data_IF_632699372332
#
_entry.id   IF_632699372332
#
_cell.length_a   1.000
_cell.length_b   1.000
_cell.length_c   1.000
_cell.angle_alpha   90.00
_cell.angle_beta   90.00
_cell.angle_gamma   90.00
#
_symmetry.space_group_name_H-M   'P 1'
#
loop_
_entity.id
_entity.type
_entity.pdbx_description
1 polymer ?
#
# COMPACT_ATOMS: atom_id res chain seq x y z
N UNK A 1 -12.74 12.86 -40.24
CA UNK A 1 -13.99 11.47 -39.81
C UNK A 1 -12.50 10.90 -39.07
N UNK A 2 -12.89 10.92 -37.84
CA UNK A 2 -11.66 10.62 -36.76
C UNK A 2 -11.12 9.61 -36.38
N UNK A 3 -9.96 9.11 -36.61
CA UNK A 3 -9.28 7.82 -35.99
C UNK A 3 -9.35 7.61 -34.69
N UNK A 4 -10.46 6.34 -33.52
CA UNK A 4 -9.60 6.43 -32.91
C UNK A 4 -8.52 5.72 -32.37
N UNK A 5 -7.48 6.25 -31.54
CA UNK A 5 -6.38 5.44 -31.32
C UNK A 5 -6.78 4.52 -30.04
N UNK A 6 -6.88 3.36 -30.23
CA UNK A 6 -6.89 2.38 -28.88
C UNK A 6 -5.61 2.25 -28.50
N UNK A 7 -5.08 2.68 -27.42
CA UNK A 7 -4.14 2.76 -26.45
C UNK A 7 -4.87 1.20 -25.73
N UNK A 8 -3.60 0.12 -26.08
CA UNK A 8 -3.91 -0.96 -25.33
C UNK A 8 -2.56 -0.51 -24.55
N UNK A 9 -2.67 -0.44 -23.60
CA UNK A 9 -1.77 -0.54 -22.35
C UNK A 9 -1.46 -2.25 -22.04
N UNK A 10 -0.18 -2.40 -22.71
CA UNK A 10 0.22 -3.83 -22.28
C UNK A 10 0.27 -3.61 -20.66
N UNK A 11 -0.34 -4.74 -20.47
CA UNK A 11 -0.15 -5.40 -18.11
C UNK A 11 0.79 -5.50 -18.43
N UNK A 12 1.46 -4.67 -17.16
CA UNK A 12 2.80 -5.18 -16.81
C UNK A 12 2.56 -5.91 -15.95
N UNK A 13 3.13 -7.50 -15.52
CA UNK A 13 2.96 -7.82 -14.29
C UNK A 13 2.56 -6.77 -13.54
N UNK A 14 1.20 -6.88 -12.80
CA UNK A 14 0.83 -6.41 -10.99
C UNK A 14 2.08 -6.66 -10.50
N UNK A 15 2.39 -6.01 -10.14
CA UNK A 15 3.62 -6.04 -8.21
C UNK A 15 2.31 -5.96 -7.77
N UNK A 16 2.16 -6.43 -7.09
CA UNK A 16 0.93 -6.49 -5.99
C UNK A 16 1.72 -6.50 -4.21
N UNK A 17 0.86 -6.35 -3.14
CA UNK A 17 0.30 -6.89 -2.38
C UNK A 17 -0.18 -8.13 -1.93
N UNK A 18 0.29 -9.57 -1.34
CA UNK A 18 -0.32 -10.59 -0.74
C UNK A 18 -1.58 -10.35 -1.19
N UNK A 19 -2.72 -11.31 -1.41
CA UNK A 19 -4.02 -11.33 -0.91
C UNK A 19 -4.59 -11.44 0.44
N UNK A 20 -3.67 -12.04 1.12
CA UNK A 20 -3.55 -12.54 2.55
C UNK A 20 -3.91 -11.59 3.20
N UNK A 21 -2.64 -10.56 2.90
CA UNK A 21 -1.97 -9.04 3.26
C UNK A 21 -2.94 -8.43 2.98
N UNK A 22 -4.01 -8.15 2.11
CA UNK A 22 -5.13 -7.13 1.87
C UNK A 22 -6.15 -7.50 2.80
N UNK A 23 -6.32 -8.19 2.69
CA UNK A 23 -7.30 -8.77 4.35
C UNK A 23 -7.14 -8.20 5.38
N UNK A 24 -5.51 -8.63 5.98
CA UNK A 24 -5.42 -8.10 7.43
C UNK A 24 -5.18 -6.60 7.36
N UNK A 25 -4.48 -5.72 6.12
CA UNK A 25 -4.21 -4.56 6.05
C UNK A 25 -5.87 -3.90 6.12
N UNK A 26 -6.67 -4.17 5.57
CA UNK A 26 -8.37 -4.25 6.00
C UNK A 26 -8.83 -3.73 7.72
N UNK A 27 -8.26 -4.84 7.73
CA UNK A 27 -9.04 -5.05 8.98
C UNK A 27 -7.49 -4.64 10.46
N UNK A 28 -6.50 -3.88 10.06
CA UNK A 28 -5.24 -3.04 10.57
C UNK A 28 -5.68 -1.64 10.54
N UNK A 29 -6.53 -1.13 9.24
CA UNK A 29 -7.51 -0.35 9.04
C UNK A 29 -8.24 0.28 9.98
N UNK A 30 -9.28 -0.48 10.76
CA UNK A 30 -10.23 -0.69 11.69
C UNK A 30 -9.87 0.30 13.05
N UNK A 31 -8.64 -0.58 13.20
CA UNK A 31 -7.60 0.04 14.75
C UNK A 31 -7.49 1.55 14.73
N UNK A 32 -6.89 1.88 13.36
CA UNK A 32 -6.51 3.40 13.09
C UNK A 32 -7.60 4.59 12.83
N UNK A 33 -9.23 4.00 12.47
CA UNK A 33 -9.96 4.80 12.73
C UNK A 33 -10.49 5.46 13.84
N UNK A 34 -10.74 6.83 13.53
CA UNK A 34 -11.55 7.75 14.63
C UNK A 34 -12.73 7.12 15.17
N UNK A 35 -13.17 7.36 16.42
CA UNK A 35 -14.54 7.03 17.01
C UNK A 35 -15.62 8.08 15.83
N UNK A 36 -16.36 7.28 15.35
CA UNK A 36 -17.33 7.88 14.86
C UNK A 36 -18.12 6.70 13.70
N UNK A 37 -19.35 7.12 13.00
CA UNK A 37 -20.23 6.18 12.02
C UNK A 37 -19.66 5.74 11.36
N UNK A 38 -18.38 5.87 10.35
CA UNK A 38 -17.45 5.13 9.52
C UNK A 38 -17.09 4.06 10.55
N UNK A 39 -16.24 3.98 11.67
CA UNK A 39 -15.91 3.01 12.55
C UNK A 39 -17.09 1.93 13.08
N UNK A 40 -18.00 2.37 13.33
CA UNK A 40 -19.26 1.82 13.77
C UNK A 40 -19.78 1.22 12.79
N UNK A 41 -19.95 1.36 11.79
CA UNK A 41 -20.42 0.72 10.28
C UNK A 41 -19.49 -0.04 10.03
N UNK A 42 -18.12 0.23 9.73
CA UNK A 42 -17.11 -1.04 9.10
C UNK A 42 -16.84 -1.97 10.11
N UNK A 43 -17.20 -1.61 11.87
CA UNK A 43 -16.69 -2.77 13.01
C UNK A 43 -18.35 -3.80 13.00
N UNK A 44 -19.31 -3.44 12.34
CA UNK A 44 -20.27 -4.10 12.48
C UNK A 44 -20.09 -5.49 11.96
N UNK A 45 -19.95 -6.73 13.01
CA UNK A 45 -19.69 -8.07 12.26
C UNK A 45 -20.65 -8.74 11.41
N UNK A 46 -22.48 -8.21 11.17
CA UNK A 46 -22.58 -8.28 10.14
C UNK A 46 -22.19 -7.60 8.80
N UNK A 47 -21.36 -6.64 8.69
CA UNK A 47 -20.76 -6.18 7.55
C UNK A 47 -19.09 -6.81 7.14
N UNK A 48 -19.09 -7.24 8.45
CA UNK A 48 -17.49 -7.97 8.00
C UNK A 48 -16.76 -8.58 6.62
N UNK A 49 -18.20 -9.63 6.32
CA UNK A 49 -18.62 -10.30 4.96
C UNK A 49 -17.95 -9.56 3.50
N UNK A 50 -18.85 -8.39 3.66
CA UNK A 50 -19.21 -7.40 2.63
C UNK A 50 -17.48 -6.89 2.90
N UNK A 51 -17.05 -6.48 3.55
CA UNK A 51 -15.80 -5.34 3.45
C UNK A 51 -14.85 -6.26 3.33
N UNK A 52 -14.08 -7.25 3.66
CA UNK A 52 -13.44 -8.52 3.23
C UNK A 52 -13.43 -9.04 1.78
N UNK A 53 -14.75 -9.21 1.42
CA UNK A 53 -14.68 -9.63 0.06
C UNK A 53 -14.40 -8.25 -0.93
N UNK A 54 -14.74 -7.34 -0.56
CA UNK A 54 -14.41 -5.98 -1.51
C UNK A 54 -13.06 -5.65 -1.13
N UNK A 55 -11.89 -6.22 -0.07
CA UNK A 55 -10.54 -6.29 0.26
C UNK A 55 -10.01 -7.38 -0.88
N UNK A 56 -10.66 -8.37 -1.04
CA UNK A 56 -10.60 -9.58 -2.14
C UNK A 56 -10.39 -9.13 -3.45
N UNK A 57 -11.50 -8.62 -3.64
CA UNK A 57 -12.17 -8.55 -5.25
C UNK A 57 -11.42 -8.28 -6.44
N UNK A 58 -10.44 -6.91 -6.62
CA UNK A 58 -10.11 -6.74 -7.53
C UNK A 58 -9.29 -8.11 -7.91
N UNK A 59 -8.19 -8.78 -7.69
CA UNK A 59 -7.27 -9.66 -7.94
C UNK A 59 -8.14 -10.91 -8.23
N UNK A 60 -9.23 -10.86 -8.37
CA UNK A 60 -9.89 -12.22 -9.37
C UNK A 60 -10.06 -12.29 -10.14
N UNK A 61 -10.01 -10.83 -11.44
CA UNK A 61 -9.49 -11.23 -12.58
C UNK A 61 -8.18 -11.41 -13.14
N UNK A 62 -7.19 -11.75 -12.45
CA UNK A 62 -5.70 -11.57 -13.06
C UNK A 62 -5.58 -13.29 -13.38
N UNK A 63 -6.05 -14.19 -12.49
CA UNK A 63 -6.24 -15.37 -12.94
C UNK A 63 -7.17 -15.92 -13.98
N UNK A 64 -7.98 -15.16 -14.69
CA UNK A 64 -8.82 -15.28 -15.88
C UNK A 64 -8.70 -14.22 -17.23
N UNK A 65 -7.39 -13.89 -16.82
CA UNK A 65 -7.41 -12.46 -17.64
C UNK A 65 -8.12 -11.84 -18.41
N UNK A 66 -8.95 -11.20 -16.98
CA UNK A 66 -10.10 -10.37 -17.07
C UNK A 66 -9.46 -8.95 -16.92
N UNK A 67 -9.79 -7.91 -17.68
CA UNK A 67 -9.78 -6.55 -17.18
C UNK A 67 -10.23 -5.79 -16.13
N UNK A 68 -11.29 -6.50 -15.84
CA UNK A 68 -12.20 -5.92 -14.28
C UNK A 68 -10.90 -5.70 -13.32
N UNK A 69 -10.02 -6.93 -13.12
CA UNK A 69 -9.23 -6.77 -12.19
C UNK A 69 -8.37 -5.66 -12.07
N UNK A 70 -7.95 -5.05 -12.93
CA UNK A 70 -7.01 -3.56 -13.47
C UNK A 70 -8.21 -2.58 -12.86
N UNK A 71 -9.24 -2.77 -13.60
CA UNK A 71 -10.25 -1.23 -13.13
C UNK A 71 -11.08 -1.08 -12.16
N UNK A 72 -10.94 -2.23 -11.20
CA UNK A 72 -11.14 -2.17 -9.67
C UNK A 72 -10.41 -1.67 -8.90
N UNK A 73 -8.45 -1.73 -9.48
CA UNK A 73 -7.70 -1.28 -8.48
C UNK A 73 -7.63 0.32 -8.25
N UNK A 74 -8.23 1.01 -9.40
CA UNK A 74 -8.25 2.05 -9.47
C UNK A 74 -9.74 3.00 -8.99
N UNK A 75 -8.96 4.35 -8.87
CA UNK A 75 -9.99 5.38 -7.74
C UNK A 75 -11.24 5.43 -8.98
N UNK A 76 -10.89 6.10 -10.04
CA UNK A 76 -12.34 6.11 -11.22
C UNK A 76 -13.89 4.89 -11.19
N UNK A 77 -12.98 3.82 -10.90
CA UNK A 77 -13.60 3.10 -11.00
C UNK A 77 -14.72 2.71 -9.17
N UNK A 78 -14.01 3.11 -7.88
CA UNK A 78 -14.15 2.92 -7.22
C UNK A 78 -15.25 4.35 -6.69
N UNK A 79 -14.82 5.36 -7.56
CA UNK A 79 -16.12 6.94 -7.69
C UNK A 79 -17.15 6.69 -7.98
N UNK A 80 -17.11 6.03 -9.36
CA UNK A 80 -18.32 5.20 -10.41
C UNK A 80 -19.08 4.16 -8.98
N UNK A 81 -18.88 3.72 -8.40
CA UNK A 81 -19.07 2.93 -7.54
C UNK A 81 -20.05 3.53 -6.16
N UNK A 82 -19.02 4.47 -5.70
CA UNK A 82 -19.09 5.66 -4.58
C UNK A 82 -20.65 6.70 -5.12
N UNK A 83 -20.80 6.83 -6.24
CA UNK A 83 -21.44 8.09 -6.49
C UNK A 83 -22.66 6.70 -6.83
N UNK A 84 -22.67 5.98 -7.39
CA UNK A 84 -24.18 4.84 -7.42
C UNK A 84 -24.30 4.45 -6.39
N UNK A 85 -23.62 4.61 -5.53
CA UNK A 85 -24.37 4.31 -3.98
C UNK A 85 -24.80 5.83 -3.63
N UNK A 86 -24.18 6.68 -3.66
CA UNK A 86 -24.95 7.98 -2.98
C UNK A 86 -26.45 8.21 -3.65
N UNK A 87 -26.21 7.68 -5.09
CA UNK A 87 -27.81 7.60 -5.70
C UNK A 87 -28.92 6.89 -5.24
N UNK A 88 -28.55 5.98 -4.84
CA UNK A 88 -29.51 4.83 -4.45
C UNK A 88 -29.93 4.74 -2.56
N UNK A 89 -28.86 5.37 -2.13
CA UNK A 89 -29.17 5.30 -0.78
C UNK A 89 -28.86 6.42 -0.14
N UNK A 90 -29.22 6.67 1.31
CA UNK A 90 -29.06 7.74 1.90
C UNK A 90 -28.65 7.61 3.39
N UNK A 91 -27.83 8.91 4.03
CA UNK A 91 -27.33 8.66 5.21
C UNK A 91 -28.30 8.89 6.15
N UNK A 92 -28.49 8.38 7.47
CA UNK A 92 -27.83 6.70 7.99
C UNK A 92 -27.70 5.83 7.45
N UNK A 93 -26.50 5.34 5.98
CA UNK A 93 -26.23 4.36 5.33
C UNK A 93 -26.95 3.35 6.31
N UNK A 94 -27.97 2.42 5.66
CA UNK A 94 -28.30 1.23 6.55
C UNK A 94 -28.90 0.44 5.53
N UNK A 95 -29.09 -0.99 6.26
CA UNK A 95 -29.34 -2.47 5.72
C UNK A 95 -28.46 -2.39 4.52
N UNK A 96 -28.80 -2.35 3.37
CA UNK A 96 -28.33 -3.41 2.04
C UNK A 96 -27.30 -1.93 1.75
N UNK A 97 -27.79 -0.50 1.89
CA UNK A 97 -26.52 0.53 1.98
C UNK A 97 -25.43 0.24 2.39
N UNK A 98 -25.63 0.06 3.72
CA UNK A 98 -24.52 0.12 4.74
C UNK A 98 -23.78 -1.75 4.24
N UNK A 99 -24.21 -2.57 3.10
CA UNK A 99 -22.97 -3.07 3.14
C UNK A 99 -22.75 -3.31 1.58
N UNK A 100 -22.83 -2.26 0.75
CA UNK A 100 -22.22 -1.13 -0.61
C UNK A 100 -21.46 -0.38 0.29
N UNK A 101 -21.77 0.13 1.20
CA UNK A 101 -20.49 0.38 1.60
C UNK A 101 -19.38 0.64 2.35
N UNK A 102 -19.88 -0.99 2.97
CA UNK A 102 -18.30 -1.67 3.55
C UNK A 102 -17.83 -2.62 2.35
N UNK A 103 -18.29 -3.00 1.41
CA UNK A 103 -17.89 -3.53 0.24
C UNK A 103 -16.74 -2.07 -1.03
N UNK A 104 -17.46 -1.69 -0.98
CA UNK A 104 -16.67 -0.05 -1.37
C UNK A 104 -15.49 -0.11 -0.52
N UNK A 105 -15.42 0.12 0.19
CA UNK A 105 -14.45 0.51 1.30
C UNK A 105 -13.00 -0.49 1.43
N UNK A 106 -13.71 -1.90 1.53
CA UNK A 106 -12.63 -3.63 1.20
C UNK A 106 -11.64 -2.99 -0.14
N UNK A 107 -12.82 -2.43 -1.40
CA UNK A 107 -12.52 -2.64 -2.67
C UNK A 107 -11.48 -1.43 -2.17
N UNK A 108 -11.65 -0.55 -2.03
CA UNK A 108 -10.62 1.05 -1.76
C UNK A 108 -9.83 0.81 -1.05
N UNK A 109 -9.53 0.51 0.22
CA UNK A 109 -8.34 -0.75 1.03
C UNK A 109 -7.64 -1.21 0.22
N UNK A 110 -7.70 -1.83 -0.84
CA UNK A 110 -7.50 -3.08 -1.61
C UNK A 110 -6.34 -2.16 -2.54
N UNK A 111 -7.00 -1.05 -3.07
CA UNK A 111 -6.51 -0.45 -4.42
C UNK A 111 -5.28 0.71 -3.82
N UNK A 112 -5.48 1.28 -2.73
CA UNK A 112 -4.89 2.41 -1.61
C UNK A 112 -3.48 1.42 -1.54
N UNK A 113 -3.54 0.03 -0.12
CA UNK A 113 -3.09 -0.75 -0.13
C UNK A 113 -1.92 -0.74 -1.68
N UNK A 114 -1.74 -1.49 -2.60
CA UNK A 114 -1.14 -1.70 -3.72
C UNK A 114 -0.14 -0.14 -4.17
N UNK A 115 -0.83 0.75 -4.12
CA UNK A 115 -0.02 1.71 -4.19
C UNK A 115 0.95 2.11 -3.70
N UNK A 116 0.37 2.32 -2.40
CA UNK A 116 1.65 2.71 -1.22
C UNK A 116 2.79 1.22 -1.28
N UNK A 117 2.07 -0.17 -0.92
CA UNK A 117 3.19 -1.13 -1.21
C UNK A 117 4.36 -1.08 -2.29
N UNK A 118 3.91 -0.73 -3.68
CA UNK A 118 4.37 -0.35 -4.94
C UNK A 118 5.19 0.92 -4.88
N UNK A 119 4.48 1.55 -4.48
CA UNK A 119 5.35 3.27 -4.49
C UNK A 119 6.81 2.72 -3.56
N UNK A 120 6.35 2.05 -2.46
CA UNK A 120 7.22 2.72 -1.15
C UNK A 120 8.18 1.48 -0.98
N UNK A 121 7.30 0.28 -1.10
CA UNK A 121 8.24 -0.99 0.00
C UNK A 121 8.87 -1.92 -1.60
N UNK A 122 7.82 -2.17 -2.24
CA UNK A 122 8.71 -2.70 -3.61
C UNK A 122 9.83 -2.42 -4.13
N UNK A 123 10.31 -0.93 -4.36
CA UNK A 123 11.43 -0.61 -4.81
C UNK A 123 12.79 -0.68 -3.59
N UNK A 124 12.51 -0.70 -2.47
CA UNK A 124 13.41 -1.27 -1.26
C UNK A 124 13.94 -2.28 -1.71
N UNK A 125 12.93 -3.30 -2.20
CA UNK A 125 13.09 -4.85 -1.95
C UNK A 125 14.09 -5.06 -3.58
N UNK A 126 13.54 -4.11 -4.59
CA UNK A 126 14.71 -3.76 -6.31
C UNK A 126 16.14 -3.68 -5.50
N UNK A 127 16.46 -2.54 -4.55
CA UNK A 127 17.35 -2.15 -4.03
C UNK A 127 18.49 -2.98 -3.36
N UNK A 128 17.48 -3.61 -2.25
CA UNK A 128 18.51 -4.68 -1.56
C UNK A 128 18.56 -5.75 -1.77
N UNK A 129 17.17 -6.47 -2.53
CA UNK A 129 17.65 -7.89 -2.57
C UNK A 129 17.61 -7.61 -4.63
N UNK A 130 18.58 -6.90 -5.13
CA UNK A 130 19.05 -7.11 -6.42
C UNK A 130 19.35 -8.16 -7.28
N UNK A 131 19.36 -9.54 -6.62
CA UNK A 131 19.66 -10.58 -6.84
C UNK A 131 18.26 -11.55 -7.12
N UNK A 132 17.20 -10.88 -6.76
CA UNK A 132 15.84 -11.67 -6.43
C UNK A 132 15.36 -11.91 -7.60
N UNK A 133 14.64 -12.59 -8.17
CA UNK A 133 13.76 -12.67 -9.32
C UNK A 133 11.90 -11.97 -8.92
N UNK A 134 12.08 -11.04 -9.15
CA UNK A 134 10.81 -10.07 -9.50
C UNK A 134 9.85 -10.30 -9.92
N UNK A 135 10.72 -11.04 -11.27
CA UNK A 135 9.54 -12.27 -12.79
C UNK A 135 9.10 -13.27 -12.35
N UNK A 136 9.10 -13.72 -11.15
CA UNK A 136 9.17 -15.42 -11.45
C UNK A 136 7.70 -16.03 -11.30
N UNK A 137 8.11 -16.83 -11.38
CA UNK A 137 6.22 -17.75 -11.16
C UNK A 137 6.19 -17.69 -9.45
N UNK A 138 7.12 -17.69 -8.30
CA UNK A 138 7.20 -17.44 -7.21
C UNK A 138 7.44 -15.96 -6.90
N UNK A 139 6.06 -15.18 -7.00
CA UNK A 139 6.00 -13.72 -6.94
C UNK A 139 6.66 -13.32 -5.87
N UNK A 140 7.11 -11.99 -6.28
CA UNK A 140 7.65 -10.83 -4.58
C UNK A 140 5.87 -11.12 -4.06
N UNK A 141 4.98 -10.94 -4.07
CA UNK A 141 3.54 -11.02 -3.80
C UNK A 141 3.35 -12.17 -2.65
N UNK A 142 3.94 -13.35 -3.76
CA UNK A 142 3.40 -15.00 -2.93
C UNK A 142 4.36 -14.68 -2.04
N UNK A 143 5.75 -14.36 -1.87
CA UNK A 143 6.76 -14.87 -0.94
C UNK A 143 6.48 -13.95 0.40
N UNK A 144 6.11 -12.61 0.36
CA UNK A 144 5.65 -11.36 1.13
C UNK A 144 4.25 -12.04 1.83
N UNK A 145 3.57 -12.18 1.18
CA UNK A 145 2.32 -12.85 1.75
C UNK A 145 1.93 -14.22 2.89
N UNK A 146 3.16 -15.16 2.47
CA UNK A 146 3.24 -16.21 2.93
C UNK A 146 4.03 -15.94 4.21
N UNK A 147 5.26 -14.88 4.26
CA UNK A 147 5.87 -14.95 5.69
C UNK A 147 5.01 -14.05 6.19
N UNK A 148 4.00 -12.95 5.92
CA UNK A 148 3.18 -12.37 6.63
C UNK A 148 2.45 -13.21 7.44
N UNK A 149 1.97 -14.00 6.99
CA UNK A 149 0.93 -14.74 7.15
C UNK A 149 1.58 -15.06 8.55
N UNK A 150 2.73 -15.43 8.64
CA UNK A 150 3.59 -16.81 9.54
C UNK A 150 3.56 -15.67 10.78
N UNK A 151 3.93 -14.06 10.64
CA UNK A 151 3.60 -13.31 11.83
C UNK A 151 2.70 -12.66 12.37
N UNK A 152 1.83 -12.78 11.49
CA UNK A 152 0.44 -11.63 11.95
C UNK A 152 -0.71 -12.99 12.19
N UNK A 153 -0.40 -14.24 12.09
CA UNK A 153 -1.63 -15.34 11.63
C UNK A 153 -1.82 -15.45 10.43
N UNK A 154 -3.12 -16.43 9.91
CA UNK A 154 -3.91 -16.84 9.20
C UNK A 154 -5.01 -15.82 9.35
N UNK A 155 -5.79 -15.36 8.14
CA UNK A 155 -6.96 -14.12 8.04
C UNK A 155 -8.24 -15.44 7.50
N UNK A 156 -8.95 -15.42 8.59
CA UNK A 156 -10.52 -16.17 8.66
C UNK A 156 -10.85 -15.33 6.85
N UNK A 157 -11.24 -16.34 6.33
CA UNK A 157 -12.35 -16.40 5.14
C UNK A 157 -14.56 -16.22 5.62
N UNK A 158 -14.81 -15.28 5.65
CA UNK A 158 -16.04 -15.03 5.88
C UNK A 158 -16.90 -15.93 4.46
N UNK A 159 -18.41 -16.11 4.49
CA UNK A 159 -18.93 -16.23 3.30
C UNK A 159 -18.54 -15.27 2.06
N UNK A 160 -18.65 -15.71 1.01
CA UNK A 160 -19.01 -14.99 -0.35
C UNK A 160 -19.96 -13.81 -0.58
N UNK A 161 -19.47 -12.30 -0.22
CA UNK A 161 -20.97 -11.52 -0.01
C UNK A 161 -20.09 -10.37 -1.22
N UNK A 162 -20.12 -10.91 -2.67
CA UNK A 162 -19.83 -9.69 -3.82
C UNK A 162 -21.51 -9.19 -4.35
N UNK A 163 -21.64 -7.73 -4.39
CA UNK A 163 -22.52 -7.38 -4.82
C UNK A 163 -22.53 -7.11 -6.44
N UNK A 164 -22.60 -8.68 -7.32
CA UNK A 164 -22.58 -9.07 -8.38
C UNK A 164 -23.44 -8.10 -9.19
N UNK A 165 -25.02 -8.34 -9.34
CA UNK A 165 -25.43 -7.27 -10.37
C UNK A 165 -25.04 -5.70 -10.05
N UNK A 166 -25.02 -5.48 -9.29
CA UNK A 166 -24.36 -4.19 -9.12
C UNK A 166 -22.93 -3.77 -9.86
N UNK A 167 -22.25 -4.69 -9.58
CA UNK A 167 -20.68 -4.44 -10.35
C UNK A 167 -20.98 -4.91 -11.83
N UNK A 168 -21.59 -5.77 -12.04
CA UNK A 168 -21.82 -6.34 -13.68
C UNK A 168 -22.46 -5.19 -14.73
N UNK A 169 -23.43 -4.51 -13.10
CA UNK A 169 -23.37 -2.67 -14.13
C UNK A 169 -22.72 -1.61 -14.16
N UNK A 170 -21.68 -1.69 -12.91
CA UNK A 170 -20.88 -0.70 -13.38
C UNK A 170 -20.10 -0.73 -14.37
N UNK A 171 -19.30 -1.87 -14.35
CA UNK A 171 -18.16 -2.08 -15.58
C UNK A 171 -18.79 -1.99 -16.84
N UNK A 172 -20.36 -2.39 -17.06
CA UNK A 172 -20.79 -2.32 -18.67
C UNK A 172 -20.80 -0.89 -18.83
N UNK A 173 -21.17 0.37 -17.73
CA UNK A 173 -21.52 1.33 -17.79
C UNK A 173 -19.40 2.25 -18.22
N UNK A 174 -18.87 1.43 -17.23
CA UNK A 174 -17.36 1.63 -17.49
C UNK A 174 -16.84 1.41 -18.68
N UNK A 175 -18.21 0.77 -19.54
CA UNK A 175 -17.26 0.34 -20.89
C UNK A 175 -16.40 -1.15 -20.99
N UNK A 176 -16.37 -1.78 -19.95
CA UNK A 176 -16.16 -3.32 -19.27
C UNK A 176 -16.95 -4.12 -19.81
N UNK A 177 -17.47 -5.18 -20.56
CA UNK A 177 -18.34 -6.20 -20.40
C UNK A 177 -17.52 -7.60 -19.01
N UNK A 178 -18.04 -7.11 -18.27
CA UNK A 178 -17.67 -8.70 -17.37
C UNK A 178 -19.29 -9.59 -16.94
N UNK A 179 -19.06 -10.73 -16.63
CA UNK A 179 -20.68 -11.92 -16.45
C UNK A 179 -20.10 -12.05 -15.05
N UNK A 180 -21.26 -12.20 -14.14
CA UNK A 180 -21.92 -12.72 -13.10
C UNK A 180 -20.65 -14.07 -12.91
N UNK A 181 -20.90 -14.88 -13.84
CA UNK A 181 -20.07 -16.27 -13.35
C UNK A 181 -18.71 -15.99 -13.67
N UNK A 182 -18.41 -14.97 -13.96
CA UNK A 182 -16.67 -14.52 -14.32
C UNK A 182 -16.03 -13.79 -12.76
N UNK A 183 -17.46 -13.15 -12.11
CA UNK A 183 -16.66 -12.43 -11.13
C UNK A 183 -16.93 -13.56 -9.72
N UNK A 184 -17.78 -14.35 -9.94
CA UNK A 184 -18.03 -15.63 -8.83
C UNK A 184 -17.09 -16.49 -9.17
N UNK A 185 -16.42 -16.59 -10.14
CA UNK A 185 -15.35 -17.35 -10.46
C UNK A 185 -13.75 -16.85 -10.16
N UNK A 186 -13.52 -15.57 -10.41
CA UNK A 186 -12.90 -15.09 -9.62
C UNK A 186 -12.57 -14.58 -7.89
N UNK A 187 -13.55 -14.64 -7.73
CA UNK A 187 -14.03 -14.47 -6.12
C UNK A 187 -13.94 -16.14 -5.18
N UNK A 188 -14.11 -16.98 -6.41
CA UNK A 188 -14.09 -18.78 -5.35
C UNK A 188 -12.46 -18.69 -5.86
N UNK A 189 -11.61 -18.07 -6.70
CA UNK A 189 -10.20 -18.58 -7.27
C UNK A 189 -9.45 -17.56 -5.78
N UNK A 190 -9.65 -16.54 -5.24
CA UNK A 190 -8.78 -16.15 -4.68
C UNK A 190 -9.02 -16.53 -3.15
N UNK A 191 -10.37 -17.37 -3.02
CA UNK A 191 -10.39 -17.79 -1.37
C UNK A 191 -9.22 -18.92 -1.59
N UNK A 192 -9.26 -19.92 -2.46
CA UNK A 192 -8.58 -20.27 -2.38
C UNK A 192 -6.93 -20.05 -2.80
N UNK A 193 -6.25 -19.08 -2.93
CA UNK A 193 -5.19 -18.44 -2.98
C UNK A 193 -5.09 -18.35 -1.21
N UNK A 194 -5.75 -17.47 -0.43
CA UNK A 194 -5.58 -16.90 0.75
C UNK A 194 -5.57 -17.86 1.94
N UNK A 195 -6.66 -19.53 1.48
CA UNK A 195 -6.70 -20.57 1.77
C UNK A 195 -4.97 -21.33 1.68
N UNK A 196 -4.76 -21.63 0.77
CA UNK A 196 -3.21 -21.74 0.27
C UNK A 196 -1.97 -20.94 1.28
N UNK A 197 -2.19 -20.11 1.21
CA UNK A 197 -1.16 -19.14 1.95
C UNK A 197 -1.11 -18.80 3.29
N UNK A 198 -2.54 -19.49 4.12
CA UNK A 198 -2.90 -19.74 5.35
C UNK A 198 -2.04 -21.10 6.33
N UNK A 199 -2.10 -22.49 4.61
CA UNK A 199 -1.30 -23.67 4.87
C UNK A 199 -0.21 -23.29 4.86
N UNK A 200 0.46 -22.50 4.08
CA UNK A 200 1.97 -22.60 3.80
C UNK A 200 2.28 -21.43 4.47
N UNK A 201 2.07 -20.61 5.58
CA UNK A 201 2.43 -19.48 6.30
C UNK A 201 2.36 -21.13 7.79
N UNK A 202 1.55 -21.60 7.64
CA UNK A 202 1.67 -22.83 9.31
C UNK A 202 3.05 -23.96 8.94
N UNK A 203 3.42 -23.77 7.76
CA UNK A 203 4.53 -25.05 7.76
C UNK A 203 6.08 -24.13 8.03
N UNK A 204 6.80 -24.14 8.79
CA UNK A 204 8.36 -23.54 8.82
C UNK A 204 9.01 -23.99 7.52
N UNK A 205 8.95 -25.05 7.07
CA UNK A 205 9.67 -25.44 5.71
C UNK A 205 9.33 -24.65 4.85
N UNK A 206 8.32 -24.12 4.65
CA UNK A 206 7.73 -23.12 3.23
C UNK A 206 8.19 -21.75 4.07
N UNK A 207 7.70 -21.55 5.21
CA UNK A 207 8.29 -20.49 5.32
C UNK A 207 9.90 -19.91 5.33
N UNK A 208 10.59 -20.56 5.59
CA UNK A 208 11.76 -20.72 5.72
C UNK A 208 12.23 -20.24 4.13
N UNK A 209 11.75 -21.32 3.02
CA UNK A 209 11.69 -21.31 1.46
C UNK A 209 11.17 -19.81 0.92
N UNK A 210 10.10 -19.41 1.55
CA UNK A 210 9.49 -17.90 0.78
C UNK A 210 10.61 -16.90 1.65
N UNK A 211 11.26 -16.94 2.83
CA UNK A 211 11.46 -16.23 2.95
C UNK A 211 13.36 -15.57 2.66
N UNK A 212 13.72 -16.85 2.14
CA UNK A 212 15.07 -17.30 1.30
C UNK A 212 14.81 -16.44 0.05
N UNK A 213 13.66 -16.50 -0.74
CA UNK A 213 13.73 -15.94 -2.28
C UNK A 213 13.60 -14.36 -1.72
N UNK A 214 13.46 -13.39 -1.17
CA UNK A 214 13.39 -11.76 -1.39
C UNK A 214 13.97 -11.86 0.44
N UNK A 215 15.34 -11.96 0.74
CA UNK A 215 15.23 -11.81 2.25
C UNK A 215 15.33 -10.60 2.97
N UNK A 216 15.99 -9.75 2.37
CA UNK A 216 15.48 -7.85 3.20
C UNK A 216 14.18 -7.99 2.85
N UNK A 217 12.86 -8.06 1.93
CA UNK A 217 11.84 -7.70 2.40
C UNK A 217 11.22 -8.13 3.13
N UNK A 218 11.37 -9.89 3.54
CA UNK A 218 10.54 -11.21 4.26
C UNK A 218 11.40 -10.52 5.70
N UNK A 219 12.41 -10.05 5.83
CA UNK A 219 13.02 -9.20 7.09
C UNK A 219 12.48 -7.96 7.69
N UNK A 220 12.04 -7.32 7.03
CA UNK A 220 11.32 -5.93 7.33
C UNK A 220 9.59 -5.85 6.99
N UNK A 221 9.37 -6.76 7.18
CA UNK A 221 7.74 -6.88 6.61
C UNK A 221 6.66 -6.40 7.48
N UNK A 222 7.74 -5.87 9.39
CA UNK A 222 7.33 -6.01 10.80
C UNK A 222 7.82 -4.72 11.29
N UNK A 223 8.83 -4.34 10.76
CA UNK A 223 10.00 -3.13 10.65
C UNK A 223 9.00 -1.84 10.79
N UNK A 224 8.55 -0.78 11.86
CA UNK A 224 7.99 0.03 11.43
C UNK A 224 8.82 1.36 11.15
N UNK A 225 10.11 1.14 10.68
CA UNK A 225 10.85 2.18 10.28
C UNK A 225 11.41 2.49 8.79
N UNK A 226 10.01 1.06 8.51
CA UNK A 226 10.24 0.71 6.79
C UNK A 226 9.27 1.50 6.39
N UNK A 227 9.31 2.51 5.37
CA UNK A 227 7.73 3.27 5.23
C UNK A 227 7.45 1.94 3.72
N UNK A 228 5.78 1.95 3.88
CA UNK A 228 5.25 1.07 2.94
C UNK A 228 4.81 -0.28 3.28
N UNK A 229 5.59 -0.84 4.63
CA UNK A 229 5.03 -2.69 4.82
C UNK A 229 3.59 -2.25 5.24
N UNK A 230 3.13 -3.47 5.59
CA UNK A 230 1.88 -4.42 5.71
C UNK A 230 1.35 -3.09 6.88
N UNK A 231 1.98 -3.21 8.10
CA UNK A 231 1.71 -2.34 8.87
C UNK A 231 1.16 -0.61 9.00
N UNK A 232 1.96 -0.25 7.83
CA UNK A 232 1.97 1.44 7.28
C UNK A 232 0.98 1.74 6.69
N UNK A 233 0.58 0.38 5.72
CA UNK A 233 -0.44 0.68 4.95
C UNK A 233 -2.19 0.67 5.80
N UNK A 234 -1.94 -0.08 6.83
CA UNK A 234 -3.41 0.13 7.38
C UNK A 234 -3.63 1.48 7.94
N UNK A 235 -2.92 2.70 8.68
CA UNK A 235 -2.75 3.84 8.45
C UNK A 235 -3.11 4.52 7.42
N UNK A 236 -2.99 4.29 6.39
CA UNK A 236 -2.77 5.49 4.83
C UNK A 236 -4.38 4.57 4.63
N UNK A 237 -4.83 3.54 4.89
CA UNK A 237 -5.90 3.32 4.33
C UNK A 237 -7.22 3.94 5.17
N UNK A 238 -7.28 4.05 6.39
CA UNK A 238 -8.32 4.12 7.81
C UNK A 238 -8.12 5.85 6.88
N UNK A 239 -7.22 6.58 6.61
CA UNK A 239 -7.15 8.12 6.46
C UNK A 239 -7.94 8.10 4.81
N UNK A 240 -7.48 7.18 4.11
CA UNK A 240 -8.47 6.84 2.81
C UNK A 240 -9.83 6.89 3.13
N UNK A 241 -10.22 6.12 3.93
CA UNK A 241 -11.14 5.66 4.10
C UNK A 241 -11.76 7.16 4.74
N UNK A 242 -11.55 7.70 6.04
CA UNK A 242 -12.31 9.04 6.00
C UNK A 242 -12.45 9.78 4.77
N UNK A 243 -11.94 10.10 3.62
CA UNK A 243 -11.99 10.60 2.32
C UNK A 243 -12.97 9.96 1.87
N UNK A 244 -13.19 8.64 1.68
CA UNK A 244 -14.06 8.56 0.72
C UNK A 244 -15.58 8.55 1.32
N UNK A 245 -15.40 8.25 2.52
CA UNK A 245 -17.26 8.88 3.48
C UNK A 245 -17.33 9.93 3.50
N UNK A 246 -16.50 11.09 3.58
CA UNK A 246 -16.90 12.30 3.39
C UNK A 246 -17.22 12.68 2.09
N UNK A 247 -16.39 12.18 0.89
CA UNK A 247 -17.08 12.26 -0.76
C UNK A 247 -18.58 11.51 -0.54
N UNK A 248 -18.74 10.13 0.11
CA UNK A 248 -19.80 9.30 -0.09
C UNK A 248 -21.19 10.79 0.61
N UNK A 249 -20.54 11.50 1.47
CA UNK A 249 -21.96 12.26 2.41
C UNK A 249 -21.77 13.83 1.54
N UNK A 250 -21.55 14.10 0.30
CA UNK A 250 -21.53 15.37 -0.70
C UNK A 250 -20.09 15.98 0.22
N UNK A 251 -19.44 15.76 1.00
CA UNK A 251 -18.59 16.76 1.26
C UNK A 251 -16.91 16.48 0.22
N UNK A 252 -17.31 17.48 -0.41
CA UNK A 252 -16.14 18.02 -1.58
C UNK A 252 -15.16 18.39 -0.67
N UNK A 253 -14.00 18.25 -0.35
CA UNK A 253 -12.94 18.77 -0.33
C UNK A 253 -12.44 19.81 -1.13
N UNK A 254 -12.25 21.15 -1.14
CA UNK A 254 -11.99 22.16 -2.07
C UNK A 254 -10.48 21.74 -2.08
N UNK A 255 -9.48 21.44 -1.62
CA UNK A 255 -8.07 21.27 -1.35
C UNK A 255 -8.05 19.36 -1.41
N UNK A 256 -7.48 18.42 -1.89
CA UNK A 256 -6.54 17.23 -1.86
C UNK A 256 -5.72 17.42 -0.76
N UNK A 257 -6.81 16.31 -0.30
CA UNK A 257 -6.03 15.96 1.32
C UNK A 257 -4.81 15.49 1.25
N UNK A 258 -3.55 15.17 2.08
CA UNK A 258 -2.22 14.67 1.63
C UNK A 258 -2.88 13.80 3.08
N UNK A 259 -2.81 12.93 3.17
CA UNK A 259 -2.84 11.17 4.02
C UNK A 259 -1.47 10.45 4.69
N UNK A 260 -0.66 10.73 3.46
CA UNK A 260 0.78 10.35 4.27
C UNK A 260 1.77 10.96 3.43
N UNK A 261 2.66 11.40 4.49
CA UNK A 261 4.10 11.80 4.06
C UNK A 261 5.06 10.57 4.75
N UNK A 262 6.02 10.49 3.70
CA UNK A 262 7.08 9.34 3.80
C UNK A 262 8.59 10.05 3.69
N UNK A 263 9.61 9.74 4.57
CA UNK A 263 9.51 8.99 5.92
C UNK A 263 8.49 9.80 6.87
N UNK A 264 7.67 8.82 7.79
CA UNK A 264 6.73 9.06 8.25
C UNK A 264 7.31 9.86 9.68
N UNK A 265 8.45 9.71 10.09
CA UNK A 265 9.01 10.35 11.15
C UNK A 265 9.33 12.21 10.78
N UNK A 266 9.16 11.97 9.76
CA UNK A 266 10.00 13.67 9.16
C UNK A 266 11.52 13.73 9.38
N UNK A 267 12.27 12.50 9.50
CA UNK A 267 13.96 12.20 10.21
C UNK A 267 14.03 11.72 9.43
N UNK A 268 15.31 11.32 9.51
CA UNK A 268 16.46 9.76 9.09
C UNK A 268 16.39 9.58 7.30
N UNK A 269 16.45 10.85 6.36
CA UNK A 269 16.58 10.86 5.06
C UNK A 269 17.95 10.29 4.86
N UNK A 270 18.21 9.22 3.81
CA UNK A 270 19.34 9.00 3.21
C UNK A 270 19.74 10.10 3.04
N UNK A 271 21.29 11.13 2.93
CA UNK A 271 21.42 11.62 2.20
C UNK A 271 22.20 11.35 0.74
N UNK A 272 22.55 9.79 0.22
CA UNK A 272 22.52 9.49 -0.62
C UNK A 272 21.63 9.20 -1.95
N UNK A 273 21.14 10.37 -3.04
CA UNK A 273 20.47 10.70 -4.18
C UNK A 273 20.16 9.37 -4.73
N UNK A 274 21.05 8.48 -4.58
CA UNK A 274 20.72 7.00 -5.47
C UNK A 274 19.67 6.05 -4.77
N UNK A 275 19.53 5.92 -3.23
CA UNK A 275 19.23 5.33 -2.44
C UNK A 275 17.28 5.79 -2.59
N UNK A 276 16.60 4.19 -2.56
CA UNK A 276 15.06 4.91 -2.33
C UNK A 276 15.09 5.71 -0.79
N UNK A 277 15.84 5.21 0.20
CA UNK A 277 15.81 5.91 1.17
C UNK A 277 15.78 7.41 1.47
N UNK A 278 16.37 8.48 0.34
CA UNK A 278 16.77 9.64 -0.21
C UNK A 278 15.61 10.65 -0.61
N UNK A 279 14.26 9.41 -0.72
CA UNK A 279 13.01 10.04 -1.78
C UNK A 279 11.91 10.43 -0.88
N UNK A 280 11.38 11.49 -1.06
CA UNK A 280 10.41 11.47 -0.09
C UNK A 280 9.03 11.33 -0.68
N UNK A 281 7.96 10.97 -0.15
CA UNK A 281 6.51 10.39 -1.08
C UNK A 281 5.75 11.18 -0.54
N UNK A 282 4.69 11.59 -1.04
CA UNK A 282 3.45 12.38 -0.50
C UNK A 282 2.55 11.28 -0.77
N UNK A 283 1.31 10.71 -0.26
CA UNK A 283 0.10 10.20 -0.89
C UNK A 283 -1.05 10.59 -0.43
N UNK A 284 -1.83 11.68 -1.81
CA UNK A 284 -3.16 11.92 -1.32
C UNK A 284 -4.34 11.36 -1.36
N UNK A 285 -5.26 11.72 -0.39
CA UNK A 285 -6.45 10.82 -0.37
C UNK A 285 -7.65 11.06 -1.92
N UNK A 286 -6.73 11.72 -2.77
CA UNK A 286 -7.83 11.47 -4.30
C UNK A 286 -6.49 11.19 -5.33
N UNK A 287 -6.69 10.14 -6.23
CA UNK A 287 -6.11 10.48 -7.46
C UNK A 287 -5.47 11.49 -8.10
N UNK A 288 -4.53 11.74 -8.32
CA UNK A 288 -3.97 13.28 -9.09
C UNK A 288 -3.89 12.99 -10.16
N UNK A 289 -4.63 14.05 -11.15
CA UNK A 289 -4.43 13.82 -12.63
C UNK A 289 -2.70 14.59 -13.73
N UNK A 290 -2.32 13.40 -13.86
CA UNK A 290 -0.60 13.57 -14.62
C UNK A 290 -0.76 14.66 -15.00
N UNK A 291 -1.40 15.04 -16.53
CA UNK A 291 -1.54 16.04 -17.06
C UNK A 291 -1.50 17.93 -16.46
N UNK A 292 -2.23 17.53 -15.13
CA UNK A 292 -2.08 18.84 -14.39
C UNK A 292 -1.07 19.37 -13.56
N UNK A 293 -0.32 18.59 -13.68
CA UNK A 293 0.60 18.92 -12.69
C UNK A 293 1.51 20.15 -13.17
N UNK A 294 2.00 21.32 -12.22
CA UNK A 294 2.54 22.24 -12.78
C UNK A 294 4.14 22.01 -12.93
N UNK A 295 4.67 22.77 -13.54
CA UNK A 295 6.36 22.64 -13.84
C UNK A 295 7.09 23.85 -12.93
N UNK A 296 8.11 23.48 -11.93
CA UNK A 296 7.90 22.23 -11.06
C UNK A 296 6.61 22.04 -9.59
N UNK A 297 6.57 20.70 -9.57
CA UNK A 297 4.87 20.49 -9.27
C UNK A 297 5.53 20.77 -8.08
N UNK A 298 6.94 20.75 -7.09
CA UNK A 298 6.71 20.52 -5.84
C UNK A 298 7.86 21.77 -5.67
N UNK A 299 8.46 22.28 -5.01
CA UNK A 299 9.78 23.19 -4.09
C UNK A 299 9.84 22.79 -2.98
N UNK A 300 11.11 22.68 -2.95
CA UNK A 300 11.77 22.27 -1.90
C UNK A 300 12.86 23.02 -1.25
N UNK A 301 12.96 23.55 -0.15
CA UNK A 301 14.39 25.04 0.41
C UNK A 301 15.27 23.93 1.39
N UNK A 302 16.50 24.51 1.13
CA UNK A 302 17.23 23.86 2.35
C UNK A 302 16.89 24.72 4.05
N UNK A 303 17.38 25.03 5.02
CA UNK A 303 17.22 25.64 6.43
C UNK A 303 17.40 27.41 5.82
N UNK A 304 18.25 27.21 4.80
CA UNK A 304 19.20 28.71 4.73
C UNK A 304 18.13 29.53 3.51
N UNK A 305 16.74 28.61 3.18
CA UNK A 305 16.18 28.90 2.15
C UNK A 305 16.50 28.99 0.60
N UNK A 306 17.89 28.53 0.30
CA UNK A 306 18.03 27.86 -0.90
C UNK A 306 16.92 26.67 -1.53
N UNK A 307 16.99 26.88 -2.37
CA UNK A 307 16.28 25.86 -3.50
C UNK A 307 16.91 25.25 -3.86
N UNK A 308 16.13 23.73 -3.25
CA UNK A 308 17.01 22.50 -3.83
C UNK A 308 16.50 21.81 -4.61
N UNK A 309 17.24 21.33 -6.04
CA UNK A 309 17.58 20.80 -7.20
C UNK A 309 16.20 19.01 -6.87
N UNK A 310 14.91 19.15 -7.47
CA UNK A 310 14.54 17.78 -7.23
C UNK A 310 13.86 17.11 -8.27
N UNK A 311 13.65 16.21 -8.87
CA UNK A 311 12.68 14.98 -9.83
C UNK A 311 11.51 14.97 -9.13
N UNK A 312 10.26 14.54 -9.80
CA UNK A 312 8.87 14.52 -9.24
C UNK A 312 8.59 13.68 -10.51
N UNK A 313 7.04 12.99 -9.85
CA UNK A 313 7.00 12.24 -10.62
C UNK A 313 5.42 11.25 -9.95
N UNK A 314 4.62 11.06 -10.68
CA UNK A 314 3.56 10.11 -9.87
C UNK A 314 3.77 8.94 -9.86
N UNK A 315 3.86 8.11 -9.13
CA UNK A 315 4.15 6.23 -9.07
C UNK A 315 3.81 5.25 -10.50
N UNK A 316 2.55 5.68 -10.31
CA UNK A 316 1.64 4.97 -11.37
C UNK A 316 1.46 5.96 -12.34
N UNK A 317 1.66 6.82 -12.64
CA UNK A 317 1.47 7.89 -13.62
C UNK A 317 -0.08 8.55 -13.39
N UNK A 318 -0.82 8.55 -14.30
CA UNK A 318 -2.18 9.01 -14.64
C UNK A 318 -3.17 8.11 -13.31
N UNK A 319 -3.81 9.02 -12.72
CA UNK A 319 -4.81 8.50 -11.13
C UNK A 319 -4.06 7.66 -10.28
N UNK A 320 -2.55 7.98 -10.26
CA UNK A 320 -2.02 7.55 -8.91
C UNK A 320 -2.38 8.95 -7.57
N UNK A 321 -2.36 7.79 -6.50
CA UNK A 321 -2.44 8.59 -5.04
C UNK A 321 -0.88 8.76 -4.50
N UNK A 322 0.05 8.37 -5.19
CA UNK A 322 1.21 8.53 -4.33
C UNK A 322 2.46 9.27 -5.37
N UNK A 323 2.88 10.56 -4.77
CA UNK A 323 3.27 11.68 -5.73
C UNK A 323 4.87 11.40 -5.30
N UNK A 324 6.20 11.14 -5.99
CA UNK A 324 7.51 10.97 -5.29
C UNK A 324 8.57 12.33 -5.17
N UNK A 325 9.02 12.72 -4.39
CA UNK A 325 10.25 13.72 -4.66
C UNK A 325 11.55 13.06 -4.18
N UNK A 326 12.20 12.94 -5.38
CA UNK A 326 13.81 12.81 -6.01
C UNK A 326 14.64 13.79 -5.74
N UNK A 327 15.47 14.14 -4.79
CA UNK A 327 16.73 14.86 -4.97
C UNK A 327 17.81 14.88 -6.04
N UNK A 328 17.84 15.50 -6.79
CA UNK A 328 18.88 15.37 -8.00
C UNK A 328 20.37 15.24 -7.52
N UNK A 329 20.91 15.74 -6.30
CA UNK A 329 21.92 15.61 -5.81
C UNK A 329 22.22 15.43 -4.38
N UNK A 330 22.97 14.57 -3.87
CA UNK A 330 22.76 14.36 -2.57
C UNK A 330 22.22 15.24 -1.59
N UNK A 331 21.47 15.00 -0.75
CA UNK A 331 21.05 15.89 0.51
C UNK A 331 22.31 16.36 1.41
N UNK A 332 22.42 17.37 2.06
CA UNK A 332 23.25 17.78 3.00
C UNK A 332 22.68 17.01 4.49
N UNK A 333 23.94 16.55 4.54
CA UNK A 333 23.64 15.90 6.16
C UNK A 333 23.08 16.89 7.33
N UNK A 334 22.48 15.90 8.45
CA UNK A 334 21.47 17.06 9.53
C UNK A 334 21.42 18.26 9.16
N UNK A 335 20.49 18.43 7.95
CA UNK A 335 20.00 19.28 7.67
C UNK A 335 18.39 19.39 7.62
N UNK A 336 17.62 20.67 7.81
CA UNK A 336 16.22 20.33 7.38
C UNK A 336 15.58 21.23 6.52
N UNK A 337 14.63 20.66 5.42
CA UNK A 337 14.45 20.34 4.25
C UNK A 337 12.56 20.95 4.33
N UNK A 338 12.26 22.34 3.64
CA UNK A 338 10.65 22.29 3.76
C UNK A 338 10.53 22.05 2.09
N UNK A 339 9.44 21.15 2.11
CA UNK A 339 8.72 21.25 1.17
C UNK A 339 7.54 21.94 0.66
N UNK A 340 7.57 22.30 -0.16
CA UNK A 340 6.12 22.83 -0.71
C UNK A 340 5.63 22.64 -2.10
N UNK A 341 4.29 21.89 -1.88
CA UNK A 341 3.37 21.51 -2.95
C UNK A 341 2.78 22.70 -3.41
N UNK A 342 2.96 23.14 -4.78
CA UNK A 342 2.55 24.23 -5.68
C UNK A 342 0.95 24.29 -5.45
N UNK A 343 0.61 25.35 -5.71
CA UNK A 343 -1.45 25.12 -6.26
C UNK A 343 -1.41 24.73 -7.06
N UNK A 344 -2.55 24.47 -7.99
CA UNK A 344 -3.07 23.85 -9.30
C UNK A 344 -3.10 22.45 -9.57
N UNK A 345 -2.48 21.61 -8.76
CA UNK A 345 -2.18 19.88 -8.78
C UNK A 345 -3.67 19.90 -9.08
N UNK A 346 -4.30 18.46 -10.15
CA UNK A 346 -5.88 18.71 -10.02
C UNK A 346 -5.68 17.01 -9.89
N UNK A 347 -6.91 16.61 -8.78
CA UNK A 347 -7.41 15.30 -8.13
C UNK A 347 -8.51 14.96 -9.55
N UNK A 348 -8.71 13.97 -9.91
CA UNK A 348 -9.47 13.20 -10.54
C UNK A 348 -11.06 13.70 -10.49
N UNK A 349 -11.96 13.80 -9.17
CA UNK A 349 -12.62 14.68 -9.08
C UNK A 349 -12.79 16.46 -8.98
N UNK A 350 -12.09 16.62 -9.94
CA UNK A 350 -11.79 18.11 -10.21
C UNK A 350 -11.74 19.06 -9.11
N UNK A 351 -11.25 18.88 -8.26
CA UNK A 351 -10.43 19.55 -6.99
C UNK A 351 -9.44 19.96 -7.59
N UNK A 352 -8.27 20.77 -6.69
CA UNK A 352 -6.95 21.17 -6.91
C UNK A 352 -6.62 21.66 -5.65
N UNK A 353 -5.04 21.57 -5.39
CA UNK A 353 -4.38 22.28 -4.51
C UNK A 353 -4.52 23.96 -4.50
N UNK A 354 -4.51 24.42 -3.73
CA UNK A 354 -4.61 25.79 -2.82
C UNK A 354 -3.20 26.70 -2.74
N UNK A 355 -1.89 26.07 -3.08
CA UNK A 355 -0.63 26.44 -2.47
C UNK A 355 -0.34 26.49 -1.42
N UNK A 356 -1.17 26.75 -0.22
CA UNK A 356 -0.51 26.45 1.47
C UNK A 356 -0.02 25.04 1.89
N UNK A 357 0.17 24.06 1.14
CA UNK A 357 0.66 22.70 1.48
C UNK A 357 2.40 22.91 2.12
N UNK A 358 2.14 22.83 2.84
CA UNK A 358 3.47 22.80 3.70
C UNK A 358 3.97 21.87 4.36
N UNK A 359 5.14 21.12 4.25
CA UNK A 359 5.55 20.48 5.68
C UNK A 359 7.47 20.05 5.50
N UNK A 360 8.09 19.63 6.67
CA UNK A 360 9.56 19.62 6.78
C UNK A 360 9.89 18.11 6.62
N UNK A 361 11.09 18.14 6.47
CA UNK A 361 11.72 17.08 6.61
C UNK A 361 13.11 16.71 7.00
N UNK A 362 13.68 16.15 7.34
CA UNK A 362 15.13 16.14 7.61
C UNK A 362 16.15 14.86 7.67
N UNK A 363 17.26 15.16 6.97
CA UNK A 363 18.10 14.14 6.83
C UNK A 363 19.06 13.92 8.34
N UNK A 364 18.97 14.32 9.34
CA UNK A 364 19.26 14.69 10.88
C UNK A 364 18.50 12.81 11.16
N UNK A 365 18.95 12.45 12.70
CA UNK A 365 17.95 11.22 13.10
C UNK A 365 17.21 12.02 14.27
N UNK A 366 16.10 11.18 14.19
CA UNK A 366 14.93 11.38 14.98
C UNK A 366 15.26 12.19 16.51
N UNK A 367 14.97 12.66 16.75
CA UNK A 367 15.13 13.57 18.10
C UNK A 367 15.17 11.92 19.42
N UNK A 368 15.89 11.77 20.52
CA UNK A 368 16.32 10.80 21.30
C UNK A 368 14.55 11.09 22.12
N UNK A 369 13.32 10.10 22.13
CA UNK A 369 12.86 10.42 22.93
C UNK A 369 12.92 9.91 24.24
N UNK A 370 13.15 11.66 25.10
CA UNK A 370 13.48 11.55 26.22
C UNK A 370 12.70 10.77 27.38
N UNK A 371 12.31 9.26 26.93
CA UNK A 371 12.44 8.49 28.46
C UNK A 371 13.11 7.83 28.72
N UNK A 372 13.76 9.37 29.62
CA UNK A 372 14.10 8.79 30.66
C UNK A 372 13.66 7.22 31.77
N UNK A 373 13.52 6.21 31.66
CA UNK A 373 13.34 5.26 32.61
C UNK A 373 13.48 6.23 34.30
N UNK A 374 12.45 6.74 34.58
CA UNK A 374 12.17 7.09 35.59
C UNK A 374 12.29 5.96 36.62
N UNK A 375 13.39 5.33 37.19
CA UNK A 375 13.58 4.51 38.36
C UNK A 375 12.34 5.15 39.59
N UNK A 376 10.94 4.48 39.53
CA UNK A 376 10.29 4.62 40.78
C UNK A 376 9.41 3.12 41.07
N UNK A 377 10.24 2.98 42.57
CA UNK A 377 9.80 0.99 43.26
C UNK A 377 8.51 1.56 43.53
N UNK A 378 7.62 0.82 42.91
CA UNK A 378 6.40 0.32 43.35
C UNK A 378 5.36 -0.87 42.65
N UNK A 379 5.71 -2.36 43.49
CA UNK A 379 5.14 -3.53 43.09
C UNK A 379 3.93 -3.55 42.81
N UNK A 380 3.51 -4.41 41.68
CA UNK A 380 1.73 -5.06 41.53
C UNK A 380 1.69 -5.57 40.40
N UNK A 381 1.55 -6.63 39.97
CA UNK A 381 0.74 -7.93 39.63
C UNK A 381 0.27 -7.64 38.01
N UNK A 382 0.92 -8.86 37.47
CA UNK A 382 0.72 -9.11 35.98
C UNK A 382 -0.76 -9.08 35.34
N UNK A 383 -1.21 -9.24 34.44
CA UNK A 383 -2.51 -9.70 33.88
C UNK A 383 -2.05 -9.49 31.88
N UNK A 384 -2.28 -10.34 30.98
CA UNK A 384 -1.85 -10.39 29.75
C UNK A 384 -2.18 -9.10 28.98
N UNK A 385 -1.34 -8.32 28.11
CA UNK A 385 -1.17 -7.66 27.03
C UNK A 385 -0.55 -7.98 25.85
N UNK A 386 -1.08 -8.66 24.63
CA UNK A 386 -0.95 -9.00 23.56
C UNK A 386 -2.09 -8.34 22.89
N UNK A 387 -1.29 -6.76 22.30
CA UNK A 387 -2.15 -6.27 21.03
C UNK A 387 -1.89 -4.99 21.27
N UNK A 388 -0.94 -4.38 20.60
CA UNK A 388 -0.46 -2.95 20.00
C UNK A 388 0.75 -2.74 20.37
N UNK A 389 1.33 -3.09 19.03
CA UNK A 389 2.77 -1.92 18.72
C UNK A 389 3.14 -2.52 17.27
N UNK A 390 2.69 -1.81 16.30
CA UNK A 390 3.54 -1.60 15.57
C UNK A 390 2.93 -0.15 14.25
N UNK A 391 2.75 0.74 14.46
CA UNK A 391 2.53 1.93 13.92
C UNK A 391 4.06 2.22 13.26
N UNK A 392 3.54 3.04 11.96
CA UNK A 392 4.87 3.44 11.00
C UNK A 392 5.53 4.26 11.77
N UNK A 393 4.97 5.24 13.00
CA UNK A 393 5.40 6.26 14.04
C UNK A 393 6.51 5.31 14.78
N UNK A 394 7.58 4.54 14.63
CA UNK A 394 8.23 3.98 15.55
C UNK A 394 8.74 4.86 16.37
N UNK A 395 8.44 3.98 17.81
CA UNK A 395 9.47 4.36 19.02
C UNK A 395 10.54 3.22 19.49
N UNK A 396 11.36 3.52 19.88
CA UNK A 396 12.75 3.00 19.68
C UNK A 396 12.71 2.12 20.68
N UNK A 397 12.81 0.71 20.49
CA UNK A 397 12.93 -0.18 21.66
C UNK A 397 13.66 -1.56 21.30
N UNK A 398 15.00 -1.72 21.30
CA UNK A 398 15.22 -2.77 20.68
C UNK A 398 16.02 -3.33 22.08
N UNK A 399 15.65 -5.04 22.24
CA UNK A 399 15.70 -6.09 23.27
C UNK A 399 16.62 -6.97 22.48
N UNK A 400 17.99 -6.94 22.22
CA UNK A 400 18.68 -7.89 21.34
C UNK A 400 18.86 -9.43 22.56
N UNK A 401 18.72 -10.06 22.04
CA UNK A 401 18.68 -11.55 22.63
C UNK A 401 20.25 -11.77 21.67
N UNK A 402 21.08 -11.90 22.08
CA UNK A 402 22.34 -12.75 21.29
C UNK A 402 22.13 -14.40 21.85
N UNK A 403 21.77 -15.10 20.84
CA UNK A 403 22.30 -16.95 21.23
C UNK A 403 23.40 -17.17 19.91
N UNK A 404 24.61 -17.78 20.59
CA UNK A 404 25.66 -18.52 19.62
C UNK A 404 25.57 -19.60 20.28
N UNK A 405 26.20 -20.69 19.46
CA UNK A 405 26.16 -21.88 18.59
C UNK A 405 26.19 -22.67 17.94
N UNK A 406 27.32 -23.89 17.66
CA UNK A 406 28.09 -23.70 16.74
C UNK A 406 28.06 -24.30 15.78
N UNK A 407 28.99 -24.51 14.94
CA UNK A 407 29.60 -25.62 13.32
C UNK A 407 30.16 -26.51 13.80
N UNK A 408 29.17 -27.64 12.85
CA UNK A 408 30.25 -28.44 12.38
C UNK A 408 29.41 -29.54 11.01
N UNK A 409 30.74 -29.76 9.96
CA UNK A 409 30.63 -30.74 9.00
C UNK A 409 29.55 -31.22 7.94
N UNK A 410 29.85 -30.13 6.89
CA UNK A 410 30.76 -31.35 5.44
C UNK A 410 29.85 -32.24 5.06
N UNK A 411 29.75 -31.68 3.71
CA UNK A 411 29.11 -32.80 2.17
C UNK A 411 28.91 -32.00 0.93
N UNK A 412 30.59 -32.02 0.65
CA UNK A 412 30.53 -31.37 -1.01
C UNK A 412 30.13 -33.22 -1.86
N UNK A 413 29.43 -32.13 -3.09
CA UNK A 413 29.29 -32.69 -4.08
C UNK A 413 29.46 -31.92 -5.31
N UNK A 414 30.25 -31.96 -5.81
CA UNK A 414 30.58 -31.02 -7.18
C UNK A 414 29.47 -31.56 -8.04
N UNK A 415 29.31 -30.49 -9.08
CA UNK A 415 28.82 -30.83 -10.47
C UNK A 415 29.74 -28.93 -11.20
N UNK A 416 30.61 -29.33 -12.12
CA UNK A 416 30.85 -28.48 -13.34
C UNK A 416 29.65 -27.61 -14.28
N UNK A 417 29.76 -26.55 -14.33
CA UNK A 417 28.95 -25.97 -15.62
C UNK A 417 28.67 -26.08 -17.09
N UNK A 418 27.97 -25.80 -17.86
CA UNK A 418 27.74 -25.45 -19.12
C UNK A 418 26.48 -25.35 -19.59
N UNK A 419 26.30 -24.16 -20.41
CA UNK A 419 26.63 -22.62 -20.67
C UNK A 419 25.55 -22.14 -21.16
N UNK A 420 25.57 -20.82 -20.60
CA UNK A 420 24.56 -19.75 -20.85
C UNK A 420 24.18 -19.66 -22.71
N UNK A 421 23.17 -19.23 -22.41
CA UNK A 421 22.89 -18.27 -23.97
C UNK A 421 22.33 -16.95 -23.54
N UNK A 422 22.68 -15.92 -23.76
CA UNK A 422 22.23 -14.87 -24.68
C UNK A 422 22.06 -13.52 -23.51
N UNK A 423 22.49 -12.69 -23.53
CA UNK A 423 22.23 -11.10 -23.01
C UNK A 423 20.91 -10.52 -23.78
N UNK A 424 20.23 -10.15 -23.89
CA UNK A 424 19.48 -9.17 -24.27
C UNK A 424 19.26 -8.05 -23.12
N UNK A 425 19.70 -6.65 -22.76
CA UNK A 425 20.01 -5.81 -22.60
C UNK A 425 19.15 -4.86 -23.18
N UNK A 426 17.64 -4.32 -22.84
CA UNK A 426 17.39 -3.52 -23.15
C UNK A 426 17.08 -2.30 -22.52
N UNK A 427 17.68 -1.09 -22.37
CA UNK A 427 17.54 0.04 -21.52
C UNK A 427 16.54 0.62 -22.24
N UNK A 428 15.40 1.19 -20.92
CA UNK A 428 14.87 2.26 -21.04
C UNK A 428 15.62 3.29 -20.37
N UNK A 429 15.69 4.67 -20.97
CA UNK A 429 15.94 5.43 -20.55
C UNK A 429 14.55 6.21 -20.06
N UNK A 430 14.29 6.60 -19.07
CA UNK A 430 13.38 8.10 -18.50
C UNK A 430 12.94 8.76 -19.52
#
# INVERSE_FOLDING_TARGET
MSTLLSLLAAASPGLANGQSTHIWITQHALEHLPDGELKELLTDPALEPMLINGAMFPDGGYPLDDPYAEIAHWEPFQDRYRDWIAAHYSPPYTDEGAQHVAFLMGMASHGMADQVFDALYYPRGQQHDPDSDFGGFESFDTATDVVWMSIAGPVELPEDQVPTDTLVQLYAEHGHEVSADTLATGQSLLRIAVEWVGNMAALPEQVDYYAGLFPWMNSHLDDPTVSGNPPCEGEVVAAYWQSVWARLHGDLALDPEIIAIFPRSGYGLDTDHTRVESRISVAFAQAIVQESLPDPPVVVTDEDGNAVAVDTWLYYGDNSHVLHIQPVDDWRPDTTYTVHIVDGIRTIDGQQTTGDTRFTVSTAAPPDDGSTAGGDTGGGRAEDDRGAAGGCAGSSGSAGLLVVLPWALAGRSRRDPSPAPGRWRRRWRW
#
